data_IF_996684086414
#
_entry.id   IF_996684086414
#
_cell.length_a   1.000
_cell.length_b   1.000
_cell.length_c   1.000
_cell.angle_alpha   90.00
_cell.angle_beta   90.00
_cell.angle_gamma   90.00
#
_symmetry.space_group_name_H-M   'P 1'
#
loop_
_entity.id
_entity.type
_entity.pdbx_description
1 polymer ?
#
# COMPACT_ATOMS: atom_id res chain seq x y z
N UNK A 1 4.18 -8.99 -15.17
CA UNK A 1 4.52 -8.77 -14.54
C UNK A 1 4.58 -7.40 -13.79
N UNK A 2 3.77 -6.61 -14.15
CA UNK A 2 4.32 -4.66 -14.25
C UNK A 2 3.54 -4.28 -13.20
N UNK A 3 2.22 -4.93 -13.11
CA UNK A 3 1.39 -4.11 -12.39
C UNK A 3 1.56 -3.53 -10.79
N UNK A 4 2.01 -5.06 -10.11
CA UNK A 4 2.55 -5.08 -8.58
C UNK A 4 3.14 -3.88 -8.19
N UNK A 5 4.27 -3.48 -9.15
CA UNK A 5 5.39 -2.94 -8.97
C UNK A 5 4.44 -0.82 -8.53
N UNK A 6 3.87 -0.70 -9.27
CA UNK A 6 3.05 0.66 -9.18
C UNK A 6 2.28 0.70 -7.78
N UNK A 7 1.55 -0.42 -7.61
CA UNK A 7 1.02 -0.64 -6.14
C UNK A 7 2.12 -0.43 -4.75
N UNK A 8 3.25 -1.29 -4.69
CA UNK A 8 4.37 -0.75 -3.91
C UNK A 8 4.97 0.53 -3.73
N UNK A 9 5.32 1.37 -5.16
CA UNK A 9 5.58 2.53 -5.25
C UNK A 9 4.52 3.43 -4.73
N UNK A 10 3.35 3.57 -4.92
CA UNK A 10 2.18 4.44 -4.17
C UNK A 10 2.22 4.31 -3.08
N UNK A 11 2.13 3.01 -2.03
CA UNK A 11 2.15 2.79 -0.56
C UNK A 11 3.40 3.41 0.35
N UNK A 12 4.25 3.05 -0.31
CA UNK A 12 5.91 3.55 -0.31
C UNK A 12 5.87 5.21 -0.46
N UNK A 13 5.74 5.70 -1.38
CA UNK A 13 5.45 7.16 -1.57
C UNK A 13 4.38 7.99 -0.50
N UNK A 14 2.90 7.50 -0.49
CA UNK A 14 2.42 7.87 0.74
C UNK A 14 2.82 7.71 2.40
N UNK A 15 3.33 6.82 2.55
CA UNK A 15 3.99 6.69 4.13
C UNK A 15 5.33 7.10 3.89
N UNK A 16 5.89 7.61 3.23
CA UNK A 16 7.03 8.50 3.21
C UNK A 16 6.11 9.91 3.20
N UNK A 17 5.45 10.36 2.39
CA UNK A 17 4.95 11.84 3.39
C UNK A 17 4.27 12.12 4.46
N UNK A 18 4.32 10.37 5.04
CA UNK A 18 3.97 10.77 6.44
C UNK A 18 4.69 10.50 7.70
N UNK A 19 6.14 10.24 7.38
CA UNK A 19 7.05 9.89 7.96
C UNK A 19 7.55 11.12 9.04
N UNK A 20 7.66 10.92 10.05
CA UNK A 20 8.15 10.08 10.92
C UNK A 20 6.84 8.91 11.29
N UNK A 21 5.63 9.79 10.72
CA UNK A 21 4.39 9.11 11.46
C UNK A 21 3.66 8.14 10.62
N UNK A 22 2.77 7.50 10.70
CA UNK A 22 1.98 5.98 10.80
C UNK A 22 0.87 6.68 9.30
N UNK A 23 0.49 5.65 9.17
CA UNK A 23 -1.29 5.41 7.90
C UNK A 23 -1.72 4.36 8.31
N UNK A 24 -3.14 4.75 8.51
CA UNK A 24 -4.21 3.41 8.59
C UNK A 24 -3.82 2.88 7.35
N UNK A 25 -3.89 1.35 7.64
CA UNK A 25 -4.29 0.29 6.61
C UNK A 25 -5.20 0.72 5.51
N UNK A 26 -6.45 1.56 6.14
CA UNK A 26 -7.69 2.51 5.39
C UNK A 26 -7.46 3.11 4.07
N UNK A 27 -6.40 4.50 4.54
CA UNK A 27 -5.86 5.34 3.54
C UNK A 27 -5.12 4.77 3.13
N UNK A 28 -4.31 3.58 2.71
CA UNK A 28 -3.14 2.74 1.80
C UNK A 28 -4.12 2.00 0.86
N UNK A 29 -5.19 1.35 1.11
CA UNK A 29 -6.18 0.69 0.73
C UNK A 29 -6.75 1.75 -0.51
N UNK A 30 -7.26 3.14 -0.17
CA UNK A 30 -8.06 3.61 -0.41
C UNK A 30 -6.90 4.44 -2.00
N UNK A 31 -5.69 4.04 -1.78
CA UNK A 31 -4.88 4.51 -3.22
C UNK A 31 -4.46 3.46 -3.75
N UNK A 32 -4.32 2.42 -3.37
CA UNK A 32 -4.30 1.02 -4.34
C UNK A 32 -5.67 0.67 -5.02
N UNK A 33 -7.01 0.97 -4.13
CA UNK A 33 -7.87 0.96 -5.02
C UNK A 33 -8.52 2.39 -6.02
N UNK A 34 -8.45 1.96 -7.29
CA UNK A 34 -8.30 3.70 -8.26
C UNK A 34 -9.88 3.68 -8.23
N UNK A 35 -10.84 4.35 -7.53
CA UNK A 35 -11.75 4.51 -7.07
C UNK A 35 -13.26 4.33 -7.85
N UNK A 36 -12.84 2.94 -7.27
CA UNK A 36 -13.63 2.22 -8.12
C UNK A 36 -14.99 2.22 -7.86
N UNK A 37 -16.13 3.32 -8.48
CA UNK A 37 -16.84 3.69 -8.10
C UNK A 37 -17.87 3.31 -7.17
N UNK A 38 -17.48 3.46 -5.83
CA UNK A 38 -17.69 3.40 -4.69
C UNK A 38 -19.54 3.00 -4.79
N UNK A 39 -19.92 3.84 -5.73
CA UNK A 39 -21.41 3.86 -6.19
C UNK A 39 -22.02 2.94 -7.06
N UNK A 40 -21.22 2.56 -7.92
CA UNK A 40 -21.56 1.44 -9.19
C UNK A 40 -21.39 0.15 -9.37
N UNK A 41 -20.47 -0.60 -8.16
CA UNK A 41 -20.79 -1.82 -8.13
C UNK A 41 -21.06 -2.37 -6.67
N UNK A 42 -21.74 -1.84 -6.02
CA UNK A 42 -22.52 -2.21 -5.07
C UNK A 42 -23.46 -3.86 -5.38
N UNK A 43 -23.34 -3.95 -6.16
CA UNK A 43 -24.40 -5.02 -6.79
C UNK A 43 -23.62 -6.19 -7.71
N UNK A 44 -22.63 -5.62 -8.01
CA UNK A 44 -21.68 -7.26 -9.58
C UNK A 44 -20.86 -7.35 -8.63
N UNK A 45 -19.95 -7.54 -7.80
CA UNK A 45 -18.88 -8.26 -7.23
C UNK A 45 -18.03 -8.07 -6.31
N UNK A 46 -19.17 -8.67 -4.90
CA UNK A 46 -18.31 -8.93 -3.70
C UNK A 46 -16.82 -9.75 -3.49
N UNK A 47 -16.84 -10.44 -4.49
CA UNK A 47 -15.78 -11.92 -4.98
C UNK A 47 -14.60 -10.77 -5.50
N UNK A 48 -14.57 -9.78 -6.28
CA UNK A 48 -13.38 -8.70 -6.93
C UNK A 48 -13.32 -7.83 -5.64
N UNK A 49 -13.78 -7.68 -4.93
CA UNK A 49 -13.08 -6.86 -4.04
C UNK A 49 -12.72 -7.74 -3.03
N UNK A 50 -13.00 -8.50 -2.56
CA UNK A 50 -12.00 -9.83 -1.45
C UNK A 50 -11.36 -10.13 -2.24
N UNK A 51 -11.25 -10.27 -3.63
CA UNK A 51 -9.49 -10.43 -4.06
C UNK A 51 -8.62 -9.14 -4.08
N UNK A 52 -9.28 -8.09 -4.07
CA UNK A 52 -8.11 -6.85 -4.17
C UNK A 52 -7.91 -6.43 -3.19
N UNK A 53 -8.97 -6.86 -1.75
CA UNK A 53 -8.15 -6.48 -0.70
C UNK A 53 -7.02 -7.67 -0.41
N UNK A 54 -7.24 -8.96 -0.40
CA UNK A 54 -5.99 -9.63 -0.27
C UNK A 54 -5.17 -10.02 -0.85
N UNK A 55 -4.83 -9.07 -1.79
CA UNK A 55 -3.99 -8.86 -2.95
C UNK A 55 -2.78 -7.46 -2.14
N UNK A 56 -3.80 -6.76 -1.88
CA UNK A 56 -3.22 -5.54 -1.12
C UNK A 56 -2.53 -5.96 0.31
N UNK A 57 -3.27 -6.85 0.98
CA UNK A 57 -2.59 -7.54 2.41
C UNK A 57 -1.61 -7.93 1.88
N UNK A 58 -1.61 -9.06 0.80
CA UNK A 58 0.00 -10.07 0.65
C UNK A 58 0.89 -8.74 0.08
N UNK A 59 0.73 -7.57 -0.40
CA UNK A 59 1.68 -6.52 -1.06
C UNK A 59 2.12 -6.10 0.33
N UNK A 60 1.59 -5.89 1.20
CA UNK A 60 1.69 -5.10 2.61
C UNK A 60 3.21 -6.53 3.19
N UNK A 61 2.89 -7.50 3.65
CA UNK A 61 2.96 -8.31 4.70
C UNK A 61 4.39 -8.36 3.60
N UNK A 62 4.40 -8.84 2.30
CA UNK A 62 5.53 -8.59 1.39
C UNK A 62 6.50 -7.41 1.54
N UNK A 63 5.89 -6.25 1.81
CA UNK A 63 6.83 -4.79 2.21
C UNK A 63 7.13 -4.79 3.51
N UNK A 64 6.68 -5.77 4.58
CA UNK A 64 7.08 -6.07 5.60
C UNK A 64 8.16 -7.09 5.59
N UNK A 65 7.92 -8.11 5.11
CA UNK A 65 9.24 -9.14 4.91
C UNK A 65 10.31 -8.64 4.60
N UNK A 66 10.10 -7.70 3.26
CA UNK A 66 11.68 -7.12 3.01
C UNK A 66 11.79 -6.00 3.89
N UNK A 67 11.51 -5.69 4.89
CA UNK A 67 11.90 -4.73 5.78
C UNK A 67 11.60 -2.95 5.21
N UNK A 68 10.61 -2.77 4.34
CA UNK A 68 10.32 -1.60 3.86
C UNK A 68 9.84 -0.56 4.31
N UNK A 69 8.81 -1.39 4.95
CA UNK A 69 7.31 -0.79 6.51
C UNK A 69 7.47 -1.43 7.33
N UNK A 70 6.35 -1.12 8.23
CA UNK A 70 6.52 -2.27 9.34
C UNK A 70 4.80 -1.81 10.17
N UNK A 71 4.36 -3.28 9.72
CA UNK A 71 2.73 -3.01 10.48
C UNK A 71 2.60 -2.98 11.60
N UNK A 72 1.71 -2.55 11.99
CA UNK A 72 1.20 -2.54 13.88
C UNK A 72 0.42 -2.64 13.70
N UNK A 73 0.29 -4.04 14.51
CA UNK A 73 -1.33 -5.28 14.45
C UNK A 73 -1.97 -4.33 15.84
N UNK A 74 -1.79 -3.91 16.49
CA UNK A 74 -2.60 -3.61 17.43
C UNK A 74 -3.04 -2.11 17.42
N UNK A 75 -2.87 -1.21 16.32
CA UNK A 75 -3.30 0.15 15.99
C UNK A 75 -3.75 0.05 14.72
N UNK A 76 -3.73 -1.26 13.36
CA UNK A 76 -4.01 -1.35 12.21
C UNK A 76 -3.24 -0.18 11.44
N UNK A 77 -2.28 0.23 11.73
CA UNK A 77 -1.28 1.13 11.47
C UNK A 77 -0.08 0.51 10.35
N UNK A 78 0.30 1.51 9.99
CA UNK A 78 1.77 1.24 8.87
C UNK A 78 2.98 2.13 9.00
N UNK A 79 4.11 2.16 8.86
CA UNK A 79 5.32 3.17 9.14
C UNK A 79 6.23 2.74 7.88
N UNK A 80 6.76 3.85 7.48
CA UNK A 80 7.81 3.37 6.83
C UNK A 80 8.88 3.23 7.31
N UNK A 81 9.92 2.22 6.76
CA UNK A 81 11.55 2.40 7.62
C UNK A 81 12.30 3.20 6.89
N UNK A 82 13.69 3.41 7.69
CA UNK A 82 14.49 4.20 6.34
C UNK A 82 14.76 3.24 5.10
N UNK A 83 15.27 1.84 5.35
CA UNK A 83 15.16 1.01 4.00
C UNK A 83 13.70 1.64 2.62
N UNK A 84 12.57 1.62 3.41
CA UNK A 84 11.91 1.68 2.82
C UNK A 84 11.89 3.04 1.87
N UNK A 85 12.31 4.00 2.52
CA UNK A 85 12.30 6.22 2.42
C UNK A 85 13.56 5.60 0.95
N UNK A 86 14.81 4.70 1.46
CA UNK A 86 15.66 4.48 0.61
C UNK A 86 15.43 4.32 -1.01
N UNK A 87 14.36 3.01 -0.92
CA UNK A 87 14.14 2.42 -2.37
C UNK A 87 13.39 3.37 -2.93
N UNK A 88 12.32 4.57 -2.03
CA UNK A 88 11.62 5.57 -2.93
C UNK A 88 12.32 6.53 -3.48
N UNK A 89 14.09 6.51 -2.97
CA UNK A 89 14.56 7.63 -2.71
C UNK A 89 15.61 7.19 -4.48
N UNK A 90 15.68 5.97 -4.29
CA UNK A 90 16.68 5.43 -5.47
C UNK A 90 15.99 5.08 -6.47
N UNK A 91 14.56 5.12 -6.35
CA UNK A 91 13.52 4.91 -7.71
C UNK A 91 13.38 6.38 -8.35
N UNK A 92 13.59 7.57 -7.74
CA UNK A 92 13.61 9.07 -7.97
C UNK A 92 14.74 9.36 -8.58
N UNK A 93 15.90 8.90 -8.38
CA UNK A 93 17.02 9.24 -8.69
C UNK A 93 17.43 7.94 -9.84
N UNK A 94 16.78 7.15 -10.33
CA UNK A 94 17.48 6.23 -11.35
C UNK A 94 16.26 6.47 -12.45
N UNK A 95 15.10 7.82 -12.39
CA UNK A 95 14.55 7.90 -13.42
C UNK A 95 15.06 9.31 -14.34
#
# INVERSE_FOLDING_TARGET
MEKSSVYFDRILSKLAQSYPGTCALEDLAVLVMPAYNVMKIFSENISVQRDNHAKILDALILLEDQGYIVLNPATDESSITIKGLIKINNTVFFN
#
